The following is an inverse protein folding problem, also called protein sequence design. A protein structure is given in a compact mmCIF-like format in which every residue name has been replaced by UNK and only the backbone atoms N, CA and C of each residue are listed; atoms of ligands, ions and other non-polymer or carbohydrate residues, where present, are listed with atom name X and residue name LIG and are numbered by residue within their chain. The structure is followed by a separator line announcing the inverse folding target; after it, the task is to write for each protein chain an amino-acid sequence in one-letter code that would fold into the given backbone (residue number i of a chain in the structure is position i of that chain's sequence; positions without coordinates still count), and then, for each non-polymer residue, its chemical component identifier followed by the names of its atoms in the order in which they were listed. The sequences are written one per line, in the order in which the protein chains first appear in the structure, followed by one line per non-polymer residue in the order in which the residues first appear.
data_IF_822448046081
#
_entry.id   IF_822448046081
#
_cell.length_a   1.000
_cell.length_b   1.000
_cell.length_c   1.000
_cell.angle_alpha   90.00
_cell.angle_beta   90.00
_cell.angle_gamma   90.00
#
_symmetry.space_group_name_H-M   'P 1'
#
loop_
_entity.id
_entity.type
_entity.pdbx_description
1 polymer ?
#
# COMPACT_ATOMS: atom_id res chain seq x y z
N UNK A 1 4.62 -13.21 -8.27
CA UNK A 1 4.25 -12.33 -7.06
C UNK A 1 2.88 -13.14 -7.09
N UNK A 2 2.61 -13.75 -5.74
CA UNK A 2 1.87 -14.16 -4.47
C UNK A 2 1.02 -12.66 -4.27
N UNK A 3 -0.78 -12.38 -4.61
CA UNK A 3 -1.29 -11.34 -4.19
C UNK A 3 -1.67 -11.43 -2.64
N UNK A 4 -1.73 -10.69 -2.24
CA UNK A 4 -1.60 -10.75 -0.31
C UNK A 4 -3.17 -10.21 -0.22
N UNK A 5 -4.52 -10.47 0.21
CA UNK A 5 -5.36 -9.56 0.58
C UNK A 5 -5.08 -8.48 1.22
N UNK A 6 -5.67 -7.64 1.62
CA UNK A 6 -5.64 -6.41 2.49
C UNK A 6 -5.25 -6.67 3.75
N UNK A 7 -6.37 -7.85 4.32
CA UNK A 7 -6.35 -8.15 5.40
C UNK A 7 -4.95 -9.25 5.75
N UNK A 8 -4.55 -10.30 5.20
CA UNK A 8 -3.15 -11.02 5.58
C UNK A 8 -2.26 -9.73 5.16
N UNK A 9 -1.80 -8.98 4.36
CA UNK A 9 -1.08 -7.38 4.29
C UNK A 9 -1.02 -6.64 5.70
N UNK A 10 -2.09 -6.55 6.31
CA UNK A 10 -2.59 -5.99 7.60
C UNK A 10 -1.93 -7.04 8.88
N UNK A 11 -1.72 -8.47 9.06
CA UNK A 11 -1.60 -9.34 9.57
C UNK A 11 0.16 -9.21 9.83
N UNK A 12 0.64 -9.47 8.82
CA UNK A 12 2.23 -9.49 8.17
C UNK A 12 2.75 -7.76 8.77
N UNK A 13 2.54 -6.56 8.52
CA UNK A 13 2.49 -5.24 9.21
C UNK A 13 2.46 -5.59 10.59
N UNK A 14 1.37 -5.96 11.25
CA UNK A 14 1.41 -6.42 12.69
C UNK A 14 2.76 -7.36 13.36
N UNK A 15 2.95 -8.47 12.72
CA UNK A 15 3.97 -9.39 12.79
C UNK A 15 5.14 -8.50 13.03
N UNK A 16 5.14 -8.07 11.66
CA UNK A 16 6.30 -6.90 11.76
C UNK A 16 6.35 -5.84 12.78
N UNK A 17 5.75 -6.21 14.28
CA UNK A 17 5.47 -4.96 15.14
C UNK A 17 4.73 -3.87 15.10
N UNK A 18 4.60 -3.50 13.87
CA UNK A 18 3.24 -2.21 13.47
C UNK A 18 1.94 -2.67 12.98
N UNK A 19 1.50 -2.24 14.62
CA UNK A 19 0.21 -2.86 14.52
C UNK A 19 -0.43 -1.69 13.58
N UNK A 20 -1.30 -2.82 12.78
CA UNK A 20 -1.76 -2.36 11.46
C UNK A 20 -3.34 -2.98 11.12
N UNK A 21 -4.64 -2.10 11.19
CA UNK A 21 -5.81 -2.70 10.92
C UNK A 21 -6.26 -2.69 9.19
N UNK A 22 -7.27 -3.77 8.79
CA UNK A 22 -7.31 -3.44 7.89
C UNK A 22 -8.21 -2.41 7.17
N UNK A 23 -8.55 -1.78 8.33
CA UNK A 23 -9.26 -0.76 7.55
C UNK A 23 -8.34 0.64 7.08
N UNK A 24 -7.15 0.37 8.49
CA UNK A 24 -5.83 1.79 8.00
C UNK A 24 -5.39 1.42 6.71
N UNK A 25 -5.03 0.43 6.46
CA UNK A 25 -4.35 -0.05 5.28
C UNK A 25 -5.40 0.13 3.99
N UNK A 26 -6.62 -0.02 4.18
CA UNK A 26 -7.75 0.28 3.15
C UNK A 26 -7.63 1.72 2.57
N UNK A 27 -7.82 2.81 3.97
CA UNK A 27 -7.56 4.53 4.06
C UNK A 27 -6.53 4.52 3.38
N UNK A 28 -5.43 4.04 3.23
CA UNK A 28 -3.79 4.48 3.02
C UNK A 28 -3.75 3.90 1.71
N UNK A 29 -4.30 3.10 1.05
CA UNK A 29 -4.11 2.37 -0.17
C UNK A 29 -4.89 3.20 -0.91
N UNK A 30 -6.10 4.05 -0.38
CA UNK A 30 -7.29 5.05 -1.34
C UNK A 30 -6.56 6.48 -0.91
N UNK A 31 -4.78 6.70 -0.55
CA UNK A 31 -4.95 7.60 -0.06
C UNK A 31 -5.83 8.72 0.39
N UNK A 32 -6.57 8.25 1.71
CA UNK A 32 -7.87 9.09 2.38
C UNK A 32 -6.58 8.57 4.01
N UNK A 33 -5.91 8.66 4.17
CA UNK A 33 -5.37 8.91 5.07
C UNK A 33 -3.23 8.57 4.94
N UNK A 34 -2.92 9.95 4.89
CA UNK A 34 -1.20 9.79 5.75
C UNK A 34 -0.81 8.80 6.18
N UNK A 35 0.89 8.27 5.83
CA UNK A 35 1.00 7.01 6.62
C UNK A 35 2.66 7.82 7.14
N UNK A 36 3.06 7.24 8.17
CA UNK A 36 4.32 7.49 8.66
C UNK A 36 5.27 6.65 7.84
N UNK A 37 6.59 7.39 8.08
CA UNK A 37 7.70 6.63 7.01
C UNK A 37 8.08 5.03 8.05
N UNK A 38 7.26 4.76 9.11
CA UNK A 38 7.52 3.17 9.72
C UNK A 38 6.58 2.57 9.35
N UNK A 39 5.15 3.45 8.75
CA UNK A 39 3.84 2.35 8.32
C UNK A 39 4.35 1.82 6.84
N UNK A 40 5.21 2.80 5.77
CA UNK A 40 5.51 2.52 4.60
C UNK A 40 6.55 1.45 4.77
N UNK A 41 7.75 1.70 5.77
CA UNK A 41 8.75 0.58 5.70
C UNK A 41 8.01 -0.43 6.21
N UNK A 42 6.76 -0.94 7.39
CA UNK A 42 6.27 -2.11 7.42
C UNK A 42 5.65 -2.22 6.41
N UNK A 43 4.99 -1.68 5.97
CA UNK A 43 4.20 -2.23 4.56
C UNK A 43 5.31 -3.22 3.02
N UNK A 44 6.60 -2.20 2.64
CA UNK A 44 7.35 -2.56 2.24
C UNK A 44 7.16 -3.67 2.25
N UNK A 45 8.24 -4.20 3.56
CA UNK A 45 8.87 -5.15 4.34
C UNK A 45 7.93 -6.33 4.18
N UNK A 46 6.86 -6.40 4.19
CA UNK A 46 5.46 -7.10 4.26
C UNK A 46 5.38 -8.06 2.35
N UNK A 47 5.25 -6.76 1.79
CA UNK A 47 5.60 -6.81 0.42
C UNK A 47 6.17 -7.62 -0.21
N UNK A 48 7.74 -7.09 0.49
CA UNK A 48 9.23 -7.88 0.05
C UNK A 48 9.97 -6.89 -1.01
N UNK A 49 9.45 -5.80 -1.22
CA UNK A 49 9.96 -4.86 -1.80
C UNK A 49 10.56 -3.28 -1.32
N UNK A 50 11.39 -3.09 -1.41
CA UNK A 50 12.80 -1.95 -0.89
C UNK A 50 11.34 -0.64 -1.05
N UNK A 51 11.20 0.31 0.14
CA UNK A 51 10.66 0.90 0.44
C UNK A 51 10.37 2.37 -0.22
N UNK A 52 11.69 2.51 -1.13
CA UNK A 52 11.65 3.12 -2.42
C UNK A 52 10.66 3.16 -3.66
N UNK A 53 10.11 1.69 -3.75
CA UNK A 53 8.81 0.90 -4.86
C UNK A 53 7.81 1.67 -4.36
N UNK A 54 7.88 1.87 -2.88
CA UNK A 54 6.54 2.39 -2.94
C UNK A 54 6.67 4.11 -3.39
N UNK A 55 7.75 4.74 -2.99
CA UNK A 55 8.00 6.43 -3.24
C UNK A 55 7.96 6.86 -4.58
N UNK A 56 8.11 6.03 -5.24
CA UNK A 56 8.46 6.02 -7.15
C UNK A 56 7.09 6.29 -7.57
N UNK A 57 6.89 7.08 -8.64
CA UNK A 57 6.29 7.29 -9.72
C UNK A 57 5.70 6.20 -10.19
N UNK A 58 4.49 5.59 -10.03
CA UNK A 58 4.18 4.04 -10.57
C UNK A 58 3.90 5.05 -12.24
N UNK A 59 3.99 4.40 -13.05
CA UNK A 59 4.00 5.19 -14.63
C UNK A 59 2.18 5.34 -15.17
N UNK A 60 2.12 6.54 -15.03
CA UNK A 60 0.61 6.87 -15.21
C UNK A 60 0.37 6.13 -16.53
N UNK A 61 -0.97 5.44 -16.05
CA UNK A 61 -1.68 4.73 -16.97
C UNK A 61 -2.64 6.02 -16.64
N UNK A 62 -2.47 6.98 -17.63
CA UNK A 62 -3.44 7.83 -17.72
C UNK A 62 -4.74 7.14 -18.10
N UNK A 63 -5.52 7.50 -17.52
CA UNK A 63 -7.28 6.69 -17.27
C UNK A 63 -8.02 7.73 -18.16
N UNK A 64 -7.65 8.67 -19.21
CA UNK A 64 -8.23 9.92 -19.78
C UNK A 64 -9.37 9.28 -21.43
N UNK A 65 -9.77 8.19 -21.29
CA UNK A 65 -10.00 7.89 -22.18
C UNK A 65 -11.61 7.17 -22.06
N UNK A 66 -12.43 7.67 -20.83
CA UNK A 66 -14.09 7.77 -20.86
C UNK A 66 -14.41 9.26 -20.61
N UNK A 67 -14.21 10.08 -21.42
CA UNK A 67 -15.08 11.17 -22.20
C UNK A 67 -14.49 11.20 -24.01
N UNK A 68 -15.53 10.05 -24.25
CA UNK A 68 -15.65 10.17 -25.72
C UNK A 68 -17.03 10.41 -25.81
N UNK A 69 -17.87 11.31 -26.71
CA UNK A 69 -19.07 11.24 -27.54
C UNK A 69 -20.26 10.74 -26.24
#
# INVERSE_FOLDING_TARGET
MRSLTQHQLAARCTALGRPMSNTALSRTERAHRRCDVDDLVAIATALGVPPMALLLPLPSVSSNDRRGC
#
